data_IF_782267080873
#
_entry.id   IF_782267080873
#
_cell.length_a   1.000
_cell.length_b   1.000
_cell.length_c   1.000
_cell.angle_alpha   90.00
_cell.angle_beta   90.00
_cell.angle_gamma   90.00
#
_symmetry.space_group_name_H-M   'P 1'
#
loop_
_entity.id
_entity.type
_entity.pdbx_description
1 polymer ?
#
# COMPACT_ATOMS: atom_id res chain seq x y z
N UNK A 1 -17.18 10.46 29.83
CA UNK A 1 -18.09 9.98 28.92
C UNK A 1 -16.99 9.49 28.09
N UNK A 2 -17.03 8.09 27.61
CA UNK A 2 -16.37 7.43 26.28
C UNK A 2 -16.81 7.07 25.08
N UNK A 3 -16.25 8.14 24.16
CA UNK A 3 -17.22 8.14 22.51
C UNK A 3 -16.17 7.59 22.15
N UNK A 4 -16.61 6.66 21.28
CA UNK A 4 -15.86 6.22 19.61
C UNK A 4 -16.93 5.91 18.56
N UNK A 5 -16.43 6.96 17.66
CA UNK A 5 -17.45 7.09 16.33
C UNK A 5 -16.08 6.09 15.50
N UNK A 6 -16.30 5.04 14.77
CA UNK A 6 -15.60 4.25 13.85
C UNK A 6 -16.05 4.34 12.78
N UNK A 7 -15.58 4.05 11.77
CA UNK A 7 -15.66 3.81 9.93
C UNK A 7 -14.84 3.34 9.29
N UNK A 8 -15.11 2.04 9.03
CA UNK A 8 -14.29 0.96 8.15
C UNK A 8 -14.09 1.59 6.56
N UNK A 9 -13.57 2.84 6.38
CA UNK A 9 -13.19 3.49 5.70
C UNK A 9 -11.79 4.29 5.85
N UNK A 10 -10.56 4.43 5.24
CA UNK A 10 -9.16 5.15 4.98
C UNK A 10 -9.70 7.17 5.10
N UNK A 11 -9.18 7.63 5.98
CA UNK A 11 -8.99 9.15 6.04
C UNK A 11 -8.93 9.65 4.33
N UNK A 12 -8.39 9.20 3.69
CA UNK A 12 -8.02 9.25 1.76
C UNK A 12 -9.58 8.98 1.69
N UNK A 13 -11.04 7.77 1.96
CA UNK A 13 -11.95 7.14 1.10
C UNK A 13 -13.00 8.62 1.44
N UNK A 14 -12.86 8.91 2.71
CA UNK A 14 -13.73 10.01 3.56
C UNK A 14 -13.50 11.01 2.91
N UNK A 15 -12.35 11.87 3.14
CA UNK A 15 -11.93 12.99 2.35
C UNK A 15 -12.55 13.29 0.64
N UNK A 16 -12.79 11.81 -0.04
CA UNK A 16 -12.53 11.56 -1.28
C UNK A 16 -14.14 11.80 -1.62
N UNK A 17 -15.00 11.07 -0.78
CA UNK A 17 -16.67 10.68 -0.78
C UNK A 17 -17.59 11.75 0.22
N UNK A 18 -17.27 11.60 1.50
CA UNK A 18 -17.36 12.44 2.34
C UNK A 18 -17.27 13.91 2.59
N UNK A 19 -16.19 14.19 1.87
CA UNK A 19 -15.33 15.60 1.75
C UNK A 19 -14.60 16.05 2.91
N UNK A 20 -13.75 17.22 2.78
CA UNK A 20 -12.56 17.22 3.51
C UNK A 20 -12.90 18.11 4.84
N UNK A 21 -14.15 18.33 5.20
CA UNK A 21 -14.60 18.72 6.87
C UNK A 21 -14.65 17.31 7.58
N UNK A 22 -15.01 16.24 6.65
CA UNK A 22 -15.57 14.72 7.24
C UNK A 22 -14.02 14.33 7.40
N UNK A 23 -12.51 14.51 6.54
CA UNK A 23 -11.44 14.04 6.87
C UNK A 23 -10.84 14.80 8.11
N UNK A 24 -11.26 16.35 8.11
CA UNK A 24 -10.79 16.66 9.19
C UNK A 24 -10.74 16.14 10.37
N UNK A 25 -12.59 15.58 10.60
CA UNK A 25 -13.13 14.68 11.87
C UNK A 25 -11.95 13.56 11.98
N UNK A 26 -11.21 12.70 11.22
CA UNK A 26 -10.15 11.81 11.32
C UNK A 26 -9.27 12.27 12.74
N UNK A 27 -9.45 10.99 14.07
CA UNK A 27 -8.40 11.25 14.75
C UNK A 27 -7.58 10.40 15.14
N UNK A 28 -7.73 9.19 14.06
CA UNK A 28 -6.77 8.07 14.08
C UNK A 28 -7.23 7.11 12.73
N UNK A 29 -6.36 6.65 12.29
CA UNK A 29 -6.49 5.36 11.19
C UNK A 29 -6.00 4.03 11.79
N UNK A 30 -5.87 2.83 11.80
CA UNK A 30 -5.45 1.66 11.68
C UNK A 30 -6.30 0.56 10.90
N UNK A 31 -5.71 -0.08 10.24
CA UNK A 31 -6.09 -1.19 9.20
C UNK A 31 -7.32 -1.16 8.54
N UNK A 32 -7.52 0.47 7.90
CA UNK A 32 -8.29 0.77 7.38
C UNK A 32 -9.93 0.77 7.86
N UNK A 33 -9.95 1.31 9.00
CA UNK A 33 -10.40 2.06 10.07
C UNK A 33 -9.91 3.27 10.89
N UNK A 34 -11.05 3.81 10.57
CA UNK A 34 -10.48 5.71 11.13
C UNK A 34 -11.50 6.02 12.37
N UNK A 35 -11.06 6.35 13.28
CA UNK A 35 -12.07 6.92 14.26
C UNK A 35 -12.16 8.46 14.31
N UNK A 36 -13.80 9.16 14.22
CA UNK A 36 -14.28 10.39 14.18
C UNK A 36 -14.04 11.14 15.65
N UNK A 37 -13.94 12.02 15.96
CA UNK A 37 -14.50 13.34 16.32
C UNK A 37 -16.49 12.87 16.42
N UNK A 38 -16.78 13.12 15.17
CA UNK A 38 -17.89 13.17 15.14
C UNK A 38 -18.69 12.04 15.21
N UNK A 39 -20.43 11.88 14.99
CA UNK A 39 -21.14 10.93 14.79
C UNK A 39 -20.87 10.09 13.00
N UNK A 40 -20.22 9.03 12.94
CA UNK A 40 -20.00 8.05 11.95
C UNK A 40 -21.36 7.93 11.09
N UNK A 41 -22.69 8.54 11.06
CA UNK A 41 -23.30 8.04 10.45
C UNK A 41 -23.19 8.72 9.42
N UNK A 42 -23.25 9.69 8.74
CA UNK A 42 -23.18 10.54 7.60
C UNK A 42 -21.80 9.94 6.54
N UNK A 43 -20.87 9.50 7.46
CA UNK A 43 -19.23 9.13 6.50
C UNK A 43 -19.61 8.16 6.21
N UNK A 44 -20.35 6.72 6.94
CA UNK A 44 -20.57 5.67 6.71
C UNK A 44 -21.34 5.19 5.68
N UNK A 45 -22.37 6.68 5.78
CA UNK A 45 -23.34 6.46 4.29
C UNK A 45 -22.69 6.58 2.63
N UNK A 46 -22.21 7.81 3.42
CA UNK A 46 -21.26 8.62 1.99
C UNK A 46 -19.92 7.63 1.35
N UNK A 47 -19.35 7.12 2.11
CA UNK A 47 -18.22 5.96 2.14
C UNK A 47 -18.95 4.64 1.58
N UNK A 48 -20.16 4.48 1.73
CA UNK A 48 -20.85 2.98 2.14
C UNK A 48 -20.07 1.93 2.90
N UNK A 49 -19.40 2.61 3.93
CA UNK A 49 -18.77 1.36 4.69
C UNK A 49 -19.70 1.23 6.17
N UNK A 50 -19.56 0.35 6.69
CA UNK A 50 -19.97 -0.10 8.05
C UNK A 50 -19.22 0.50 8.61
N UNK A 51 -20.00 1.91 9.95
CA UNK A 51 -19.49 2.54 11.20
C UNK A 51 -20.03 2.16 12.33
N UNK A 52 -19.47 2.37 13.03
CA UNK A 52 -19.91 2.17 14.83
C UNK A 52 -19.42 3.36 15.64
N UNK A 53 -21.11 3.67 16.22
CA UNK A 53 -20.91 4.59 17.33
C UNK A 53 -21.22 3.87 19.02
N UNK A 54 -20.14 3.66 19.52
CA UNK A 54 -19.97 3.27 20.65
C UNK A 54 -20.01 4.43 21.80
N UNK A 55 -21.00 4.01 22.88
CA UNK A 55 -21.48 5.37 24.11
C UNK A 55 -21.01 4.83 24.95
N UNK A 56 -20.35 4.90 25.85
CA UNK A 56 -19.99 4.50 27.72
C UNK A 56 -20.76 5.64 28.92
N UNK A 57 -22.16 5.40 28.81
CA UNK A 57 -23.01 6.00 30.31
C UNK A 57 -23.98 5.87 29.87
N UNK A 58 -25.21 5.49 31.05
CA UNK A 58 -24.95 4.83 32.38
C UNK A 58 -24.02 3.52 31.82
N UNK A 59 -24.41 2.69 30.01
CA UNK A 59 -23.67 1.14 30.30
C UNK A 59 -23.47 1.48 28.70
N UNK A 60 -22.55 0.47 28.14
CA UNK A 60 -22.14 -0.21 27.12
C UNK A 60 -23.00 0.09 26.37
N UNK A 61 -23.09 1.14 25.04
CA UNK A 61 -24.35 1.03 24.25
C UNK A 61 -23.25 1.03 22.17
N UNK A 62 -23.78 0.14 21.73
CA UNK A 62 -23.46 0.30 20.20
C UNK A 62 -24.29 0.18 19.32
N UNK A 63 -23.84 0.96 18.33
CA UNK A 63 -24.71 1.42 16.92
C UNK A 63 -23.63 0.82 15.84
N UNK A 64 -24.76 0.42 15.24
CA UNK A 64 -24.12 -0.44 13.55
C UNK A 64 -24.75 0.42 12.78
N UNK A 65 -23.94 1.49 11.79
CA UNK A 65 -24.68 1.97 10.71
C UNK A 65 -23.89 1.01 9.53
N UNK A 66 -24.82 -0.09 9.01
CA UNK A 66 -24.50 -0.49 8.08
C UNK A 66 -24.53 0.47 6.44
N UNK A 67 -23.29 -0.57 5.47
CA UNK A 67 -23.84 0.11 4.55
C UNK A 67 -25.34 0.13 3.36
N UNK A 68 -26.24 -0.97 3.60
CA UNK A 68 -27.09 -1.30 3.22
C UNK A 68 -28.76 -0.30 3.51
N UNK A 69 -27.45 0.78 4.59
CA UNK A 69 -28.65 2.04 5.49
C UNK A 69 -29.44 1.29 6.59
N UNK A 70 -29.62 -0.38 6.50
CA UNK A 70 -30.25 -0.80 8.05
C UNK A 70 -29.39 -0.51 9.24
N UNK A 71 -29.48 -0.31 10.41
CA UNK A 71 -29.15 0.36 11.48
C UNK A 71 -29.32 -0.67 12.61
N UNK A 72 -28.38 -1.46 13.18
CA UNK A 72 -28.75 -2.59 13.93
C UNK A 72 -27.93 -2.03 15.65
N UNK A 73 -28.60 -2.43 16.92
CA UNK A 73 -28.39 -2.07 18.32
C UNK A 73 -27.82 -3.42 19.11
N UNK A 74 -26.85 -3.30 19.74
CA UNK A 74 -26.24 -3.98 20.84
C UNK A 74 -25.81 -5.78 20.15
N UNK A 75 -26.16 -6.64 20.66
CA UNK A 75 -25.96 -7.72 20.00
C UNK A 75 -25.41 -8.05 18.58
N UNK A 76 -26.74 -7.17 17.83
CA UNK A 76 -26.95 -7.12 16.42
C UNK A 76 -25.83 -6.38 15.57
N UNK A 77 -24.96 -5.44 16.47
CA UNK A 77 -24.14 -4.60 15.49
C UNK A 77 -23.18 -5.57 15.26
N UNK A 78 -22.66 -6.73 15.89
CA UNK A 78 -21.90 -7.69 15.47
C UNK A 78 -20.93 -8.04 14.16
N UNK A 79 -19.91 -8.17 13.83
CA UNK A 79 -19.45 -8.88 12.84
C UNK A 79 -19.92 -10.54 12.88
N UNK A 80 -20.32 -10.79 11.78
CA UNK A 80 -20.18 -12.70 11.65
C UNK A 80 -19.36 -13.34 12.54
N UNK A 81 -19.81 -13.94 13.76
CA UNK A 81 -19.12 -14.80 14.54
C UNK A 81 -18.88 -14.19 16.14
N UNK A 82 -19.29 -12.37 15.85
CA UNK A 82 -19.11 -11.73 16.63
C UNK A 82 -20.24 -11.66 18.01
N UNK A 83 -21.44 -12.08 17.63
CA UNK A 83 -22.41 -11.74 18.51
C UNK A 83 -22.81 -12.60 20.35
N UNK A 84 -21.86 -13.49 20.67
CA UNK A 84 -21.63 -13.92 21.77
C UNK A 84 -20.55 -13.11 22.77
N UNK A 85 -19.63 -12.77 21.66
CA UNK A 85 -18.74 -12.27 22.48
C UNK A 85 -19.38 -10.55 22.82
N UNK A 86 -20.25 -10.54 21.82
CA UNK A 86 -20.66 -8.62 22.01
C UNK A 86 -21.83 -9.03 23.25
N UNK A 87 -22.96 -9.88 23.39
CA UNK A 87 -23.33 -9.93 24.46
C UNK A 87 -23.01 -10.31 25.28
N UNK A 88 -21.41 -10.54 25.94
CA UNK A 88 -20.78 -10.97 27.05
C UNK A 88 -20.56 -9.58 27.20
N UNK A 89 -20.04 -8.95 26.60
CA UNK A 89 -19.28 -7.29 26.90
C UNK A 89 -20.59 -6.70 27.09
N UNK A 90 -22.21 -6.74 26.40
CA UNK A 90 -22.40 -5.68 26.83
C UNK A 90 -23.69 -5.79 28.27
N UNK A 91 -23.85 -7.10 28.73
CA UNK A 91 -24.52 -7.85 29.55
C UNK A 91 -23.61 -7.48 31.02
N UNK A 92 -22.44 -7.19 31.07
CA UNK A 92 -22.18 -7.62 32.11
C UNK A 92 -22.53 -7.36 33.41
N UNK A 93 -22.60 -8.43 34.74
CA UNK A 93 -22.46 -7.98 36.25
C UNK A 93 -21.39 -8.24 37.23
N UNK A 94 -20.17 -8.65 36.42
CA UNK A 94 -19.12 -9.30 37.16
C UNK A 94 -17.73 -8.44 37.78
N UNK A 95 -17.70 -8.31 38.46
CA UNK A 95 -16.37 -7.40 39.31
C UNK A 95 -15.13 -6.94 39.28
N UNK A 96 -15.09 -8.37 38.04
CA UNK A 96 -13.46 -8.61 37.40
C UNK A 96 -12.82 -8.28 36.35
N UNK A 97 -14.65 -7.60 35.69
CA UNK A 97 -14.39 -7.11 34.41
C UNK A 97 -14.41 -5.89 33.77
N UNK A 98 -12.91 -5.04 33.92
CA UNK A 98 -13.06 -3.73 33.76
C UNK A 98 -13.59 -3.21 32.80
N UNK A 99 -13.48 -1.93 32.41
CA UNK A 99 -13.96 -0.76 31.72
C UNK A 99 -12.99 -0.97 30.07
N UNK A 100 -12.14 -1.17 30.76
CA UNK A 100 -10.88 -1.41 29.64
C UNK A 100 -10.98 -2.60 29.05
N UNK A 101 -11.08 -4.06 29.65
CA UNK A 101 -11.50 -5.27 28.84
C UNK A 101 -12.75 -5.30 28.21
N UNK A 102 -13.89 -4.39 28.69
CA UNK A 102 -15.31 -4.74 27.75
C UNK A 102 -14.95 -3.97 26.72
N UNK A 103 -14.56 -2.55 26.73
CA UNK A 103 -14.36 -1.84 25.64
C UNK A 103 -13.58 -2.89 24.07
N UNK A 104 -12.45 -3.18 24.98
CA UNK A 104 -11.31 -4.23 23.92
C UNK A 104 -12.12 -5.40 23.54
N UNK A 105 -12.87 -6.08 23.89
CA UNK A 105 -13.92 -7.20 23.66
C UNK A 105 -14.95 -7.03 22.99
N UNK A 106 -15.95 -5.54 23.11
CA UNK A 106 -16.81 -4.80 21.83
C UNK A 106 -15.81 -4.89 20.74
N UNK A 107 -14.33 -4.13 20.51
CA UNK A 107 -13.92 -3.44 19.31
C UNK A 107 -13.24 -5.06 19.01
N UNK A 108 -13.02 -6.50 19.60
CA UNK A 108 -13.10 -7.15 18.92
C UNK A 108 -14.01 -7.85 18.15
N UNK A 109 -15.23 -7.85 18.49
CA UNK A 109 -16.56 -8.11 18.57
C UNK A 109 -16.73 -7.80 17.30
N UNK A 110 -16.79 -6.31 16.87
CA UNK A 110 -16.99 -5.10 15.95
C UNK A 110 -15.89 -5.13 14.56
N UNK A 111 -14.81 -6.18 15.03
CA UNK A 111 -13.75 -6.19 14.37
C UNK A 111 -12.77 -4.69 13.99
N UNK A 112 -13.33 -3.44 14.98
CA UNK A 112 -12.37 -2.15 15.17
C UNK A 112 -11.13 -2.97 15.53
N UNK A 113 -10.52 -2.10 15.10
CA UNK A 113 -9.12 -2.46 16.15
C UNK A 113 -8.92 -1.55 17.22
N UNK A 114 -8.50 -2.20 18.55
CA UNK A 114 -8.65 -1.85 19.93
C UNK A 114 -7.44 -0.12 19.77
N UNK A 115 -6.64 0.02 19.20
CA UNK A 115 -5.39 0.49 19.30
C UNK A 115 -5.94 2.50 18.94
N UNK A 116 -6.93 2.20 18.09
CA UNK A 116 -7.87 3.24 17.83
C UNK A 116 -8.60 4.30 19.12
N UNK A 117 -8.43 3.65 20.14
CA UNK A 117 -9.17 4.01 21.52
C UNK A 117 -8.12 5.41 21.97
N UNK A 118 -6.88 4.92 21.64
CA UNK A 118 -5.57 6.35 22.26
C UNK A 118 -6.10 7.79 21.22
N UNK A 119 -6.33 8.35 22.19
CA UNK A 119 -6.60 9.99 22.29
C UNK A 119 -6.12 10.82 21.63
N UNK A 120 -4.49 9.83 21.59
CA UNK A 120 -3.31 11.08 20.80
C UNK A 120 -2.73 9.89 19.94
N UNK A 121 -2.55 9.69 19.01
CA UNK A 121 -1.32 9.37 18.34
C UNK A 121 0.28 9.62 18.03
N UNK A 122 0.86 9.61 19.06
CA UNK A 122 2.16 9.95 19.17
C UNK A 122 2.44 11.35 17.41
N UNK A 123 2.32 12.73 17.67
CA UNK A 123 2.53 13.29 16.22
C UNK A 123 3.69 12.95 15.61
N UNK A 124 3.82 12.38 14.45
CA UNK A 124 4.87 12.50 13.73
C UNK A 124 4.30 13.57 12.85
N UNK A 125 5.66 14.07 12.96
CA UNK A 125 5.83 15.24 11.79
C UNK A 125 5.49 14.36 10.45
N UNK A 126 4.98 15.14 9.66
CA UNK A 126 5.17 14.58 8.14
C UNK A 126 6.52 14.76 7.52
N UNK A 127 7.19 13.70 8.00
CA UNK A 127 7.85 12.86 7.09
C UNK A 127 7.52 12.73 5.82
N UNK A 128 8.21 13.52 4.71
CA UNK A 128 7.84 13.17 3.61
C UNK A 128 8.25 11.34 3.41
N UNK A 129 7.44 10.51 3.18
CA UNK A 129 8.14 9.00 3.58
C UNK A 129 8.86 9.02 2.60
N UNK A 130 10.16 8.22 2.70
CA UNK A 130 11.22 7.37 1.75
C UNK A 130 9.83 6.62 0.98
N UNK A 131 10.10 7.38 -0.56
CA UNK A 131 9.45 6.16 -1.82
C UNK A 131 10.48 5.28 -1.42
N UNK A 132 10.06 4.11 -0.64
CA UNK A 132 11.01 2.70 -1.28
C UNK A 132 10.30 2.50 -2.94
N UNK A 133 11.25 2.36 -3.48
CA UNK A 133 11.59 2.61 -4.82
C UNK A 133 12.15 1.52 -5.65
N UNK A 134 12.16 0.90 -6.52
CA UNK A 134 12.83 -0.23 -7.52
C UNK A 134 12.72 -0.23 -8.82
N UNK A 135 13.54 -0.75 -9.40
CA UNK A 135 13.20 -0.86 -10.89
C UNK A 135 12.92 -2.51 -11.32
N UNK A 136 11.88 -2.66 -12.35
CA UNK A 136 11.99 -4.32 -12.82
C UNK A 136 12.49 -4.26 -14.43
N UNK A 137 13.39 -4.51 -14.69
CA UNK A 137 13.49 -4.37 -15.84
C UNK A 137 13.82 -5.37 -16.71
N UNK A 138 13.06 -5.55 -17.90
CA UNK A 138 13.32 -6.79 -18.93
C UNK A 138 14.34 -7.34 -19.54
N UNK A 139 15.19 -7.35 -18.60
CA UNK A 139 16.78 -7.87 -19.13
C UNK A 139 17.14 -9.32 -17.91
N UNK A 140 18.09 -9.89 -18.38
CA UNK A 140 19.05 -10.73 -17.65
C UNK A 140 19.73 -9.93 -17.17
N UNK A 141 20.21 -10.55 -15.56
CA UNK A 141 20.68 -9.62 -14.54
C UNK A 141 21.94 -9.32 -15.10
N UNK A 142 22.71 -9.82 -16.25
CA UNK A 142 24.09 -9.54 -16.44
C UNK A 142 24.52 -8.00 -16.90
N UNK A 143 22.94 -8.16 -18.52
CA UNK A 143 23.31 -7.08 -19.46
C UNK A 143 22.08 -5.70 -18.34
N UNK A 144 21.12 -5.96 -17.04
CA UNK A 144 20.84 -5.19 -16.14
C UNK A 144 21.90 -4.78 -15.48
N UNK A 145 22.90 -5.47 -14.94
CA UNK A 145 24.13 -4.61 -14.12
C UNK A 145 25.11 -3.90 -15.20
N UNK A 146 25.48 -4.34 -15.80
CA UNK A 146 25.72 -3.49 -16.67
C UNK A 146 25.46 -1.93 -16.89
N UNK A 147 24.19 -2.22 -17.01
CA UNK A 147 23.63 -0.60 -17.52
C UNK A 147 22.78 -0.21 -15.81
N UNK A 148 23.15 -1.06 -14.52
CA UNK A 148 23.24 -0.03 -13.12
C UNK A 148 23.50 1.03 -12.61
N UNK A 149 24.65 1.07 -13.16
CA UNK A 149 25.73 1.90 -13.15
C UNK A 149 25.24 3.75 -13.24
N UNK A 150 25.10 2.94 -14.92
CA UNK A 150 24.35 4.69 -15.57
C UNK A 150 23.55 5.10 -14.67
N UNK A 151 22.70 4.77 -13.74
CA UNK A 151 21.45 5.09 -12.88
C UNK A 151 22.20 6.24 -12.19
N UNK A 152 23.74 6.56 -12.28
CA UNK A 152 24.26 7.42 -11.44
C UNK A 152 24.39 6.68 -9.54
N UNK A 153 23.63 5.99 -9.27
CA UNK A 153 23.60 5.38 -7.66
C UNK A 153 24.43 3.93 -7.90
N UNK A 154 24.56 3.90 -6.60
CA UNK A 154 24.80 2.27 -5.90
C UNK A 154 23.51 1.72 -5.79
N UNK A 155 23.39 0.60 -6.36
CA UNK A 155 22.84 -0.85 -6.44
C UNK A 155 22.80 -2.14 -6.39
N UNK A 156 21.76 -2.46 -6.31
CA UNK A 156 21.85 -3.80 -6.00
C UNK A 156 21.11 -4.90 -7.40
N UNK A 157 21.43 -5.59 -8.32
CA UNK A 157 20.29 -6.02 -9.50
C UNK A 157 20.60 -7.25 -9.09
N UNK A 158 18.92 -8.04 -9.24
CA UNK A 158 19.00 -9.48 -8.41
C UNK A 158 17.99 -9.89 -9.53
N UNK A 159 18.40 -11.10 -10.06
CA UNK A 159 17.60 -12.07 -10.89
C UNK A 159 16.18 -12.29 -10.39
N UNK A 160 15.16 -12.01 -10.99
CA UNK A 160 14.00 -12.43 -10.67
C UNK A 160 13.26 -13.50 -11.27
N UNK A 161 13.32 -13.44 -12.76
CA UNK A 161 13.94 -14.99 -13.75
C UNK A 161 14.71 -14.53 -14.92
N UNK A 162 14.96 -15.66 -16.21
CA UNK A 162 15.45 -15.54 -17.08
C UNK A 162 15.48 -14.26 -17.67
N UNK A 163 14.31 -13.70 -17.71
CA UNK A 163 14.09 -12.40 -18.70
C UNK A 163 13.98 -11.40 -17.61
N UNK A 164 13.79 -11.02 -16.10
CA UNK A 164 13.42 -10.15 -15.53
C UNK A 164 14.73 -10.22 -14.15
N UNK A 165 15.08 -8.66 -14.25
CA UNK A 165 15.57 -8.36 -13.10
C UNK A 165 15.63 -7.37 -12.44
N UNK A 166 15.54 -6.97 -10.92
CA UNK A 166 15.48 -6.37 -10.09
C UNK A 166 16.54 -5.29 -10.01
N UNK A 167 16.46 -3.80 -9.89
CA UNK A 167 17.44 -2.88 -9.37
C UNK A 167 16.52 -2.12 -8.74
N UNK A 168 17.49 -2.47 -7.38
CA UNK A 168 17.18 -1.40 -6.12
C UNK A 168 18.17 -0.70 -5.78
N UNK A 169 18.03 0.57 -5.06
CA UNK A 169 18.99 1.29 -4.67
C UNK A 169 19.80 0.52 -3.32
N UNK A 170 20.53 0.63 -3.47
CA UNK A 170 21.45 0.09 -1.49
C UNK A 170 21.71 0.56 -0.68
N UNK A 171 20.92 1.95 -0.30
CA UNK A 171 21.00 2.55 1.02
C UNK A 171 21.98 3.81 0.63
N UNK A 172 23.49 3.71 -0.43
CA UNK A 172 24.40 4.27 -0.60
C UNK A 172 24.26 5.56 -1.21
N UNK A 173 24.53 6.97 -1.46
CA UNK A 173 24.76 7.75 -2.00
C UNK A 173 23.49 8.67 -2.00
N UNK A 174 23.35 9.47 -3.28
CA UNK A 174 22.25 10.09 -3.32
C UNK A 174 21.28 8.83 -4.07
N UNK A 175 19.87 9.04 -4.04
CA UNK A 175 19.07 8.03 -5.14
C UNK A 175 18.95 8.28 -6.10
N UNK A 176 18.70 8.17 -6.83
CA UNK A 176 18.34 8.20 -8.89
C UNK A 176 16.62 7.77 -8.42
N UNK A 177 15.47 9.03 -8.94
CA UNK A 177 14.23 8.63 -8.86
C UNK A 177 14.03 7.36 -9.98
N UNK A 178 13.06 6.48 -9.46
CA UNK A 178 12.57 5.38 -10.14
C UNK A 178 11.97 5.76 -11.57
N UNK A 179 11.33 6.82 -11.68
CA UNK A 179 11.28 7.35 -13.50
C UNK A 179 12.71 7.32 -14.48
N UNK A 180 13.83 8.39 -13.65
CA UNK A 180 14.57 8.34 -14.25
C UNK A 180 15.53 7.04 -14.35
N UNK A 181 15.75 6.25 -13.19
CA UNK A 181 16.25 5.37 -13.24
C UNK A 181 15.73 3.62 -14.14
N UNK A 182 14.55 4.08 -14.40
CA UNK A 182 13.98 3.05 -15.43
C UNK A 182 13.98 3.27 -16.95
N UNK A 183 14.17 4.97 -17.00
CA UNK A 183 14.43 5.05 -18.28
C UNK A 183 15.49 5.23 -18.96
N UNK A 184 16.71 4.89 -17.85
CA UNK A 184 18.09 5.00 -18.15
C UNK A 184 17.93 3.11 -18.26
N UNK A 185 17.64 2.32 -17.64
CA UNK A 185 17.61 0.73 -17.39
C UNK A 185 17.09 0.22 -18.62
N UNK A 186 15.86 0.42 -19.22
CA UNK A 186 14.89 0.72 -20.04
C UNK A 186 15.92 0.03 -21.48
N UNK A 187 16.57 1.09 -21.61
CA UNK A 187 17.42 0.72 -22.93
C UNK A 187 16.24 0.59 -24.19
N UNK A 188 16.50 -0.99 -24.73
CA UNK A 188 15.34 -1.67 -25.80
C UNK A 188 14.40 -2.36 -25.21
N UNK A 189 14.56 -2.24 -23.78
CA UNK A 189 13.75 -3.29 -23.19
C UNK A 189 12.39 -2.97 -22.54
N UNK A 190 11.52 -3.56 -21.73
CA UNK A 190 10.47 -2.73 -20.81
C UNK A 190 11.43 -2.75 -19.39
N UNK A 191 10.34 -1.67 -18.85
CA UNK A 191 11.45 -1.23 -17.85
C UNK A 191 9.78 -0.93 -16.83
N UNK A 192 10.10 -1.34 -15.42
CA UNK A 192 8.70 -0.75 -14.39
C UNK A 192 9.31 -0.24 -13.61
N UNK A 193 8.94 0.88 -13.14
CA UNK A 193 9.65 1.60 -11.82
C UNK A 193 7.77 1.08 -11.33
N UNK A 194 8.28 1.13 -9.51
CA UNK A 194 7.46 0.28 -9.14
C UNK A 194 7.55 1.26 -7.80
N UNK A 195 6.97 2.08 -6.60
CA UNK A 195 6.86 2.43 -5.45
C UNK A 195 5.99 2.25 -4.32
N UNK A 196 6.52 2.66 -3.17
CA UNK A 196 5.35 2.64 -1.93
C UNK A 196 5.92 3.73 -1.03
N UNK A 197 4.89 3.55 -0.20
CA UNK A 197 5.39 4.09 0.77
C UNK A 197 3.59 4.38 1.84
N UNK A 198 3.79 3.82 3.24
CA UNK A 198 2.33 3.98 3.87
C UNK A 198 0.88 4.21 3.16
N UNK A 199 1.13 5.34 2.42
CA UNK A 199 0.13 6.20 2.04
C UNK A 199 -0.45 6.24 0.97
N UNK A 200 0.97 5.25 -0.27
CA UNK A 200 0.39 5.83 -1.98
C UNK A 200 1.85 4.60 -2.28
N UNK A 201 1.19 3.77 -3.31
CA UNK A 201 1.87 2.85 -3.95
C UNK A 201 1.82 3.07 -5.27
N UNK A 202 2.95 2.66 -6.33
CA UNK A 202 2.57 2.70 -7.85
C UNK A 202 3.69 2.35 -8.53
N UNK A 203 3.32 2.58 -10.13
CA UNK A 203 3.97 2.02 -11.53
C UNK A 203 4.11 2.71 -12.56
N UNK A 204 5.08 3.06 -13.12
CA UNK A 204 5.01 3.82 -14.36
C UNK A 204 5.76 2.65 -15.11
N UNK A 205 5.97 2.24 -16.09
CA UNK A 205 5.91 1.22 -17.17
C UNK A 205 6.84 2.14 -18.67
N UNK A 206 7.79 1.61 -18.72
CA UNK A 206 8.60 2.64 -19.31
C UNK A 206 9.05 1.58 -21.12
N UNK A 207 9.31 1.99 -22.05
CA UNK A 207 9.90 1.26 -23.39
C UNK A 207 10.87 2.24 -23.79
N UNK A 208 11.96 2.11 -23.59
CA UNK A 208 13.14 3.09 -24.24
C UNK A 208 13.36 3.82 -23.18
N UNK A 209 12.77 5.01 -23.85
CA UNK A 209 12.42 6.00 -23.65
C UNK A 209 11.40 6.88 -23.32
N UNK A 210 10.19 6.23 -23.67
CA UNK A 210 9.11 6.39 -23.80
C UNK A 210 8.45 6.26 -22.32
N UNK A 211 7.37 6.39 -21.50
CA UNK A 211 6.72 6.75 -20.65
C UNK A 211 5.07 5.61 -21.47
N UNK A 212 4.74 4.84 -21.50
CA UNK A 212 3.93 3.93 -22.16
C UNK A 212 2.65 4.02 -21.31
N UNK A 213 2.40 3.79 -19.98
CA UNK A 213 1.39 3.17 -19.18
C UNK A 213 2.46 3.76 -17.39
N UNK A 214 0.88 3.91 -16.50
CA UNK A 214 1.54 4.14 -15.33
C UNK A 214 0.17 3.92 -14.67
N UNK A 215 0.25 3.61 -13.22
CA UNK A 215 -1.16 3.95 -12.16
C UNK A 215 -0.17 4.06 -10.80
N UNK A 216 -1.04 4.35 -9.78
CA UNK A 216 -1.19 5.12 -8.73
C UNK A 216 -2.41 4.73 -7.48
N UNK A 217 -2.31 3.73 -6.66
CA UNK A 217 -2.96 3.98 -5.35
C UNK A 217 -2.21 4.90 -4.27
N UNK A 218 -3.59 5.63 -3.82
CA UNK A 218 -3.18 6.68 -3.00
C UNK A 218 -3.12 8.08 -3.00
N UNK A 219 -2.80 9.05 -2.32
CA UNK A 219 -3.28 10.53 -1.52
C UNK A 219 -3.41 11.21 -3.00
N UNK A 220 -3.02 10.93 -4.28
CA UNK A 220 -2.97 11.97 -5.04
C UNK A 220 -2.91 12.00 -6.62
N UNK A 221 -3.12 10.38 -7.17
CA UNK A 221 -3.21 10.23 -8.65
C UNK A 221 -4.21 10.58 -9.54
N UNK A 222 -4.42 11.21 -10.16
CA UNK A 222 -5.34 11.37 -11.54
C UNK A 222 -5.58 9.99 -11.96
N UNK A 223 -6.32 8.89 -11.45
CA UNK A 223 -6.88 7.44 -12.02
C UNK A 223 -7.70 8.05 -12.91
N UNK A 224 -7.24 7.77 -14.46
CA UNK A 224 -8.22 7.78 -15.49
C UNK A 224 -8.81 6.30 -15.16
N UNK A 225 -9.67 5.96 -15.50
CA UNK A 225 -10.44 4.70 -16.50
C UNK A 225 -9.32 3.98 -17.87
N UNK A 226 -8.67 5.07 -18.43
CA UNK A 226 -8.35 4.55 -19.73
C UNK A 226 -6.65 4.53 -19.62
N UNK A 227 -6.08 5.45 -18.73
CA UNK A 227 -4.62 5.25 -18.00
C UNK A 227 -4.52 3.88 -17.55
N UNK A 228 -5.38 3.38 -16.38
CA UNK A 228 -5.44 2.17 -15.51
C UNK A 228 -5.76 0.73 -16.87
N UNK A 229 -6.63 1.04 -17.55
CA UNK A 229 -6.73 -0.24 -18.63
C UNK A 229 -5.71 -0.31 -19.68
N UNK A 230 -4.83 0.75 -19.74
CA UNK A 230 -3.61 0.58 -20.42
C UNK A 230 -2.84 0.29 -19.77
N UNK A 231 -2.24 0.46 -18.51
CA UNK A 231 -1.35 0.00 -17.63
C UNK A 231 -1.64 -1.70 -17.56
N UNK A 232 -2.64 -2.27 -17.41
CA UNK A 232 -3.33 -3.64 -16.88
C UNK A 232 -2.69 -4.10 -18.18
N UNK A 233 -2.89 -3.66 -19.58
CA UNK A 233 -2.98 -4.34 -20.78
C UNK A 233 -1.38 -4.51 -20.63
N UNK A 234 -0.51 -3.57 -20.69
CA UNK A 234 0.46 -3.26 -21.39
C UNK A 234 1.92 -3.79 -20.22
N UNK A 235 1.22 -4.15 -18.55
CA UNK A 235 1.94 -5.30 -17.95
C UNK A 235 1.93 -6.47 -18.26
N UNK A 236 0.50 -6.90 -18.88
CA UNK A 236 0.02 -8.08 -19.21
C UNK A 236 0.86 -8.47 -20.00
N UNK A 237 0.90 -7.81 -21.24
CA UNK A 237 2.03 -8.55 -22.58
C UNK A 237 3.48 -8.06 -21.79
N UNK A 238 3.62 -7.37 -21.40
CA UNK A 238 5.26 -7.23 -20.64
C UNK A 238 5.92 -8.64 -19.88
N UNK A 239 4.81 -9.53 -18.93
CA UNK A 239 5.21 -9.97 -18.37
C UNK A 239 4.61 -11.46 -18.88
N UNK A 240 4.42 -11.39 -20.12
CA UNK A 240 3.72 -12.88 -20.76
C UNK A 240 2.55 -13.43 -20.27
N UNK A 241 1.57 -12.58 -19.52
CA UNK A 241 0.56 -13.30 -18.87
C UNK A 241 -0.71 -12.13 -19.91
N UNK A 242 -1.02 -12.41 -21.42
CA UNK A 242 -1.95 -11.74 -21.94
C UNK A 242 -3.64 -11.91 -21.24
N UNK A 243 -3.77 -13.15 -20.73
CA UNK A 243 -5.00 -13.69 -20.30
C UNK A 243 -5.18 -13.13 -19.00
N UNK A 244 -4.59 -12.87 -18.11
CA UNK A 244 -4.68 -11.95 -16.82
C UNK A 244 -5.19 -10.24 -17.11
N UNK A 245 -4.47 -9.59 -18.18
CA UNK A 245 -5.15 -8.08 -18.53
C UNK A 245 -6.36 -7.74 -17.78
N UNK A 246 -7.35 -8.26 -17.56
CA UNK A 246 -8.80 -7.96 -16.62
C UNK A 246 -8.31 -8.05 -15.99
N UNK A 247 -7.82 -9.18 -15.20
CA UNK A 247 -7.47 -9.28 -13.39
C UNK A 247 -6.61 -7.94 -12.94
N UNK A 248 -5.55 -7.74 -14.11
CA UNK A 248 -4.59 -6.69 -13.49
C UNK A 248 -5.08 -5.55 -13.93
N UNK A 249 -6.51 -5.31 -14.29
CA UNK A 249 -6.85 -3.65 -14.90
C UNK A 249 -8.04 -3.32 -13.38
N UNK A 250 -8.61 -4.92 -13.19
CA UNK A 250 -10.03 -4.64 -11.91
C UNK A 250 -8.92 -4.30 -10.66
N UNK A 251 -7.54 -5.01 -10.74
CA UNK A 251 -6.89 -4.73 -9.07
C UNK A 251 -6.63 -3.61 -9.15
N UNK A 252 -5.99 -2.59 -10.74
CA UNK A 252 -5.65 -1.50 -10.73
C UNK A 252 -6.88 -0.49 -10.19
N UNK A 253 -7.51 -0.86 -10.58
CA UNK A 253 -8.93 0.10 -10.02
C UNK A 253 -9.66 -0.42 -8.94
N UNK A 254 -8.60 -1.03 -7.79
CA UNK A 254 -9.20 -1.17 -6.84
C UNK A 254 -9.30 -0.26 -5.67
N UNK A 255 -10.56 0.16 -5.09
CA UNK A 255 -10.16 1.34 -3.93
C UNK A 255 -10.23 0.63 -2.16
N UNK A 256 -10.35 -0.56 -2.37
CA UNK A 256 -10.60 -1.19 -1.55
C UNK A 256 -9.71 -2.15 -0.55
N UNK A 257 -8.09 -1.73 -0.99
CA UNK A 257 -7.35 -2.40 -0.34
C UNK A 257 -6.32 -0.95 -0.06
N UNK A 258 -5.04 -1.07 0.84
CA UNK A 258 -4.32 -0.37 1.14
C UNK A 258 -3.17 -0.32 -0.24
N UNK A 259 -2.69 1.03 -0.47
CA UNK A 259 -1.99 1.12 -1.68
C UNK A 259 -0.84 -0.22 -1.69
N UNK A 260 0.20 -0.64 -0.11
CA UNK A 260 1.09 -1.69 -0.36
C UNK A 260 0.21 -2.54 -0.65
N UNK A 261 -0.90 -3.30 0.03
CA UNK A 261 -1.64 -4.68 -0.13
C UNK A 261 -1.94 -4.50 -1.81
N UNK A 262 -2.25 -3.84 -2.42
CA UNK A 262 -3.06 -3.71 -4.17
C UNK A 262 -1.58 -3.74 -4.44
N UNK A 263 -0.17 -3.38 -4.29
CA UNK A 263 1.03 -3.69 -4.91
C UNK A 263 1.67 -5.08 -4.78
N UNK A 264 1.32 -5.66 -3.41
CA UNK A 264 1.64 -7.04 -3.36
C UNK A 264 0.99 -8.00 -4.19
N UNK A 265 -0.26 -7.64 -4.13
CA UNK A 265 -1.41 -8.58 -5.36
C UNK A 265 -1.04 -8.29 -6.58
N UNK A 266 -0.69 -6.68 -7.44
CA UNK A 266 0.18 -6.89 -8.50
C UNK A 266 1.22 -7.69 -8.58
N UNK A 267 2.54 -7.71 -8.09
CA UNK A 267 3.36 -8.36 -8.12
C UNK A 267 3.36 -10.15 -7.83
N UNK A 268 2.43 -10.40 -7.27
CA UNK A 268 1.64 -11.82 -7.09
C UNK A 268 0.90 -12.20 -8.44
N UNK A 269 0.21 -11.24 -9.39
CA UNK A 269 -0.28 -11.23 -10.64
C UNK A 269 0.83 -11.43 -11.55
N UNK A 270 1.65 -10.96 -11.48
CA UNK A 270 2.91 -11.24 -12.70
C UNK A 270 3.45 -11.65 -12.19
N UNK A 271 3.31 -12.91 -11.62
CA UNK A 271 4.07 -14.07 -10.99
C UNK A 271 5.86 -14.25 -10.52
N UNK A 272 5.95 -13.00 -9.82
CA UNK A 272 7.38 -12.88 -9.37
C UNK A 272 7.37 -13.08 -8.09
N UNK A 273 8.43 -13.04 -7.44
CA UNK A 273 9.01 -13.61 -6.60
C UNK A 273 8.57 -13.02 -5.30
N UNK A 274 7.95 -13.34 -4.12
CA UNK A 274 7.94 -12.42 -2.63
C UNK A 274 9.32 -12.16 -2.69
N UNK A 275 9.68 -10.81 -2.91
CA UNK A 275 10.91 -10.25 -2.08
C UNK A 275 10.33 -9.24 -1.62
N UNK A 276 9.47 -9.77 -0.40
CA UNK A 276 8.82 -7.97 -0.17
C UNK A 276 8.38 -7.09 -0.09
N UNK A 277 8.05 -7.36 -1.46
CA UNK A 277 7.80 -5.70 -2.60
C UNK A 277 6.46 -4.98 -2.05
N UNK A 278 6.58 -3.69 -1.59
CA UNK A 278 5.16 -3.11 -0.95
C UNK A 278 5.51 -3.58 0.43
N UNK A 279 6.19 -4.18 1.12
CA UNK A 279 6.64 -4.34 2.54
C UNK A 279 7.77 -3.66 3.09
N UNK A 280 8.98 -4.21 2.50
CA UNK A 280 10.05 -3.87 3.06
C UNK A 280 10.08 -2.42 3.02
N UNK A 281 11.24 -1.74 3.50
CA UNK A 281 11.93 -0.59 3.55
C UNK A 281 13.11 -0.84 2.61
N UNK A 282 14.05 0.25 1.97
CA UNK A 282 14.62 0.05 0.99
C UNK A 282 16.07 -0.96 1.32
N UNK A 283 16.31 -0.09 3.22
CA UNK A 283 17.43 -0.77 3.66
C UNK A 283 17.14 -2.57 3.94
N UNK A 284 16.03 -2.75 4.33
CA UNK A 284 15.76 -4.41 4.41
C UNK A 284 15.73 -5.07 2.95
N UNK A 285 15.32 -4.54 1.81
CA UNK A 285 15.79 -5.13 0.46
C UNK A 285 17.22 -5.01 0.16
N UNK A 286 17.93 -3.86 0.52
CA UNK A 286 19.64 -3.90 0.47
C UNK A 286 19.55 -5.13 1.03
N UNK A 287 19.31 -4.89 2.42
CA UNK A 287 20.13 -6.97 3.42
C UNK A 287 19.53 -8.05 2.86
N UNK A 288 17.87 -7.91 2.13
CA UNK A 288 17.70 -9.08 1.26
C UNK A 288 18.53 -9.32 0.34
N UNK A 289 18.51 -8.93 -1.01
CA UNK A 289 19.13 -8.42 -1.90
C UNK A 289 20.93 -9.07 -2.07
N UNK A 290 21.53 -8.01 -1.07
CA UNK A 290 22.90 -9.29 -0.26
C UNK A 290 22.89 -10.71 -0.13
N UNK A 291 21.78 -11.15 0.22
CA UNK A 291 22.42 -12.70 0.59
C UNK A 291 21.04 -13.59 -1.14
N UNK A 292 20.58 -12.58 -1.61
CA UNK A 292 20.50 -13.46 -2.77
C UNK A 292 21.58 -13.57 -4.18
N UNK A 293 21.34 -15.51 -4.40
CA UNK A 293 22.50 -16.17 -5.64
C UNK A 293 22.07 -15.31 -6.57
N UNK A 294 23.20 -14.66 -7.20
CA UNK A 294 23.59 -14.31 -8.38
C UNK A 294 23.33 -12.64 -8.11
N UNK A 295 22.89 -12.53 -7.41
CA UNK A 295 22.42 -10.89 -7.28
C UNK A 295 23.87 -9.85 -7.44
N UNK A 296 24.15 -9.02 -8.42
CA UNK A 296 25.30 -8.09 -8.56
C UNK A 296 25.40 -7.06 -7.82
N UNK A 297 26.16 -6.57 -6.73
CA UNK A 297 26.28 -5.23 -6.71
C UNK A 297 26.94 -4.22 -7.87
N UNK A 298 26.73 -2.97 -7.67
CA UNK A 298 27.34 -1.43 -8.77
C UNK A 298 27.71 -0.71 -7.48
N UNK A 299 28.83 -0.32 -7.64
CA UNK A 299 29.11 1.11 -7.10
C UNK A 299 28.86 2.44 -7.86
N UNK A 300 28.69 3.25 -7.42
CA UNK A 300 28.10 4.65 -7.57
C UNK A 300 29.41 4.82 -8.08
N UNK A 301 29.22 5.01 -9.34
CA UNK A 301 30.50 5.74 -10.84
C UNK A 301 30.10 6.99 -11.07
N UNK A 302 30.96 8.07 -11.08
CA UNK A 302 30.65 9.75 -12.36
C UNK A 302 30.34 9.17 -13.90
N UNK A 303 29.91 9.90 -13.94
CA UNK A 303 29.13 9.97 -15.41
C UNK A 303 30.42 9.36 -16.56
N UNK A 304 31.41 9.79 -16.80
CA UNK A 304 32.09 9.58 -17.41
C UNK A 304 32.75 7.97 -17.35
N UNK A 305 32.91 7.52 -15.96
CA UNK A 305 33.49 6.61 -15.52
C UNK A 305 31.68 4.96 -15.55
N UNK A 306 31.07 5.51 -15.59
CA UNK A 306 29.97 4.85 -15.64
C UNK A 306 29.49 4.26 -16.67
N UNK A 307 29.90 5.41 -18.11
CA UNK A 307 29.54 5.12 -19.53
C UNK A 307 30.74 3.85 -19.74
N UNK A 308 32.22 3.95 -19.42
CA UNK A 308 33.35 3.28 -19.54
C UNK A 308 33.26 2.06 -19.12
N UNK A 309 32.73 1.98 -17.63
CA UNK A 309 32.20 0.68 -17.49
C UNK A 309 31.43 0.40 -18.00
N UNK A 310 29.74 0.73 -18.63
CA UNK A 310 28.62 0.11 -19.44
C UNK A 310 29.02 -0.47 -20.51
N UNK A 311 30.48 0.79 -21.58
CA UNK A 311 30.47 0.09 -22.78
C UNK A 311 31.67 -1.31 -22.55
N UNK A 312 31.95 -1.52 -21.32
CA UNK A 312 32.97 -2.68 -21.12
C UNK A 312 32.33 -4.23 -21.23
N UNK A 313 31.09 -3.94 -20.23
CA UNK A 313 30.93 -5.03 -19.94
C UNK A 313 29.29 -5.27 -21.03
N UNK A 314 29.19 -4.59 -21.62
CA UNK A 314 28.43 -4.74 -23.11
C UNK A 314 28.52 -5.46 -23.80
N UNK A 315 30.51 -5.83 -24.36
CA UNK A 315 31.30 -6.39 -25.07
C UNK A 315 31.15 -8.18 -24.63
#
# INVERSE_FOLDING_TARGET
MVELFAVRATAHRIGALAGREAAAAVVAEHDGWCRLRTDPREVGAATRAVAYALRHEPGLTVTAYRPDGTVAHGPEAAMRGGSSLLRRALAHDEPRYTDAARVADVCRALGVPPELRLDRPPRRPPVPAPRTGLVLVGLDPAAAAAGAVLTGQSSWTVPLTPAWSLHLWDGAGRPTPCTTAARVLAGRNPAVALWWSARAAGLLVVHGSRLVAGHQWGDWAPITPESTAAAGRVLAADFGVPDQALSLTALLRRRDLAPTQALTSLVALLGLPDAGLGRLSADALAGWAAGVAGAVRTPHLTGPAAIRHAVREAR
#
